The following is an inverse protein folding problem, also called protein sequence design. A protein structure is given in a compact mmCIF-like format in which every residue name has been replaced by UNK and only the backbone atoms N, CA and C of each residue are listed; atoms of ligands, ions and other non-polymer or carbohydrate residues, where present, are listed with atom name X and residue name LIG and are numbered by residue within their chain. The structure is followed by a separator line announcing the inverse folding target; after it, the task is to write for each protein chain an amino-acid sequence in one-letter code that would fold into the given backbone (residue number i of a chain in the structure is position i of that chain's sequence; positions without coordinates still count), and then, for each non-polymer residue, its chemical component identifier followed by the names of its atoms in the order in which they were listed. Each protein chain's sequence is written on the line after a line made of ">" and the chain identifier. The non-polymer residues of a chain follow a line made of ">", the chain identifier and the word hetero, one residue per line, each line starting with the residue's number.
data_IF_823654714335
#
_entry.id   IF_823654714335
#
_cell.length_a   1.000
_cell.length_b   1.000
_cell.length_c   1.000
_cell.angle_alpha   90.00
_cell.angle_beta   90.00
_cell.angle_gamma   90.00
#
_symmetry.space_group_name_H-M   'P 1'
#
loop_
_entity.id
_entity.type
_entity.pdbx_description
1 polymer ?
#
# COMPACT_ATOMS: atom_id res chain seq x y z
N UNK A 1 -47.93 32.93 48.53
CA UNK A 1 -46.65 33.50 47.76
C UNK A 1 -46.58 31.69 46.91
N UNK A 2 -46.68 31.80 45.71
CA UNK A 2 -46.80 30.39 45.12
C UNK A 2 -44.79 30.44 44.29
N UNK A 3 -43.96 30.20 44.46
CA UNK A 3 -42.42 30.86 43.91
C UNK A 3 -42.72 29.47 42.71
N UNK A 4 -42.15 30.27 41.67
CA UNK A 4 -41.98 29.84 40.38
C UNK A 4 -40.95 29.04 40.22
N UNK A 5 -40.84 27.76 40.28
CA UNK A 5 -39.70 26.89 39.50
C UNK A 5 -39.67 27.43 38.38
N UNK A 6 -38.39 27.67 37.75
CA UNK A 6 -37.63 27.93 36.19
C UNK A 6 -37.81 27.07 36.10
N UNK A 7 -38.09 25.94 34.88
CA UNK A 7 -37.78 25.31 34.14
C UNK A 7 -36.53 24.90 33.45
N UNK A 8 -35.60 24.86 33.41
CA UNK A 8 -34.26 24.65 33.13
C UNK A 8 -34.69 24.41 31.70
N UNK A 9 -34.34 25.46 30.82
CA UNK A 9 -34.59 24.99 29.11
C UNK A 9 -33.52 23.89 28.96
N UNK A 10 -34.17 22.76 28.46
CA UNK A 10 -33.07 22.09 27.91
C UNK A 10 -32.53 22.63 26.67
N UNK A 11 -31.00 21.99 27.42
CA UNK A 11 -29.97 22.02 26.28
C UNK A 11 -29.73 21.29 25.95
N UNK A 12 -29.86 21.59 24.16
CA UNK A 12 -29.85 20.42 23.28
C UNK A 12 -28.75 19.80 23.28
N UNK A 13 -29.25 18.61 23.87
CA UNK A 13 -27.55 17.52 24.16
C UNK A 13 -27.06 17.12 22.51
N UNK A 14 -25.71 17.62 22.82
CA UNK A 14 -24.89 16.76 20.94
C UNK A 14 -25.48 15.92 21.08
N UNK A 15 -25.35 14.68 22.26
CA UNK A 15 -25.78 13.15 22.24
C UNK A 15 -27.38 12.89 20.94
N UNK A 16 -28.03 13.90 20.88
CA UNK A 16 -29.06 14.08 20.06
C UNK A 16 -29.09 14.81 18.71
N UNK A 17 -28.35 15.38 18.09
CA UNK A 17 -28.18 15.59 16.58
C UNK A 17 -28.59 14.89 16.06
N UNK A 18 -29.21 15.41 15.12
CA UNK A 18 -29.58 14.80 13.67
C UNK A 18 -28.64 13.83 13.03
N UNK A 19 -29.01 12.55 12.77
CA UNK A 19 -28.16 11.87 12.04
C UNK A 19 -27.36 12.32 10.89
N UNK A 20 -28.40 13.22 9.80
CA UNK A 20 -27.64 13.40 9.07
C UNK A 20 -27.06 14.82 8.72
N UNK A 21 -27.20 15.82 9.86
CA UNK A 21 -26.36 16.91 10.80
C UNK A 21 -24.96 15.98 10.53
N UNK A 22 -25.07 15.10 11.73
CA UNK A 22 -23.65 14.38 12.29
C UNK A 22 -22.71 14.00 10.87
N UNK A 23 -23.31 13.40 10.27
CA UNK A 23 -22.87 12.60 9.07
C UNK A 23 -22.14 13.62 8.15
N UNK A 24 -22.74 14.79 7.98
CA UNK A 24 -22.14 16.22 7.01
C UNK A 24 -20.66 16.81 7.74
N UNK A 25 -21.38 16.87 9.32
CA UNK A 25 -20.33 17.56 9.98
C UNK A 25 -19.18 16.30 9.79
N UNK A 26 -19.29 15.35 10.01
CA UNK A 26 -18.11 14.28 9.38
C UNK A 26 -17.52 14.60 8.00
N UNK A 27 -18.55 14.44 7.30
CA UNK A 27 -17.57 14.63 5.83
C UNK A 27 -17.01 15.88 5.37
N UNK A 28 -17.41 17.04 6.08
CA UNK A 28 -16.75 18.47 6.04
C UNK A 28 -15.57 18.37 7.41
N UNK A 29 -15.39 17.56 8.52
CA UNK A 29 -14.28 17.38 9.11
C UNK A 29 -13.18 16.81 8.25
N UNK A 30 -13.30 15.93 7.06
CA UNK A 30 -12.21 15.57 5.91
C UNK A 30 -11.07 14.37 6.35
N UNK A 31 -10.63 14.32 7.90
CA UNK A 31 -9.71 14.08 8.68
C UNK A 31 -10.20 12.33 9.14
N UNK A 32 -9.56 11.18 9.09
CA UNK A 32 -9.40 10.43 9.85
C UNK A 32 -9.59 10.10 11.24
N UNK A 33 -8.62 11.46 12.17
CA UNK A 33 -8.62 11.32 13.17
C UNK A 33 -10.12 12.44 13.73
N UNK A 34 -10.47 12.75 13.00
CA UNK A 34 -11.38 13.76 13.50
C UNK A 34 -13.14 12.93 13.26
N UNK A 35 -13.14 11.83 12.55
CA UNK A 35 -13.84 10.72 12.08
C UNK A 35 -13.91 10.10 13.50
N UNK A 36 -12.68 9.26 13.70
CA UNK A 36 -12.26 8.42 14.66
C UNK A 36 -12.94 9.35 16.07
N UNK A 37 -12.52 10.23 16.62
CA UNK A 37 -12.94 10.87 17.71
C UNK A 37 -14.24 11.33 18.06
N UNK A 38 -14.98 11.87 16.27
CA UNK A 38 -16.45 11.72 16.48
C UNK A 38 -16.91 10.05 16.92
N UNK A 39 -16.64 9.38 16.42
CA UNK A 39 -17.25 8.11 16.81
C UNK A 39 -17.12 7.52 18.55
N UNK A 40 -15.78 8.48 19.16
CA UNK A 40 -15.38 8.31 20.49
C UNK A 40 -16.71 8.69 21.39
N UNK A 41 -17.25 9.54 20.77
CA UNK A 41 -17.61 10.77 21.42
C UNK A 41 -19.14 9.73 22.79
N UNK A 42 -20.01 9.39 21.55
CA UNK A 42 -20.88 8.48 22.19
C UNK A 42 -21.38 7.49 21.70
N UNK A 43 -22.85 6.29 22.41
CA UNK A 43 -22.53 5.09 21.00
C UNK A 43 -23.93 5.45 20.02
N UNK A 44 -24.72 6.64 20.66
CA UNK A 44 -25.15 7.33 19.37
C UNK A 44 -24.55 7.92 17.87
N UNK A 45 -23.30 8.91 18.02
CA UNK A 45 -22.12 9.13 17.20
C UNK A 45 -21.81 8.07 16.71
N UNK A 46 -21.38 6.91 17.34
CA UNK A 46 -20.43 5.75 16.43
C UNK A 46 -21.55 4.76 15.83
N UNK A 47 -22.91 4.61 16.48
CA UNK A 47 -23.87 4.31 15.33
C UNK A 47 -24.05 4.94 14.07
N UNK A 48 -23.90 6.34 14.12
CA UNK A 48 -24.90 7.17 12.97
C UNK A 48 -23.87 7.24 11.84
N UNK A 49 -22.45 6.83 12.52
CA UNK A 49 -20.91 7.51 11.25
C UNK A 49 -20.59 5.91 11.09
N UNK A 50 -21.25 4.91 11.97
CA UNK A 50 -20.42 3.29 10.69
C UNK A 50 -20.60 3.13 9.88
N UNK A 51 -21.95 3.07 9.34
CA UNK A 51 -21.89 3.25 7.88
C UNK A 51 -21.51 4.24 6.84
N UNK A 52 -20.81 5.39 7.28
CA UNK A 52 -20.27 6.15 6.34
C UNK A 52 -19.31 5.79 5.80
N UNK A 53 -19.17 5.97 4.02
CA UNK A 53 -17.91 5.68 3.84
C UNK A 53 -17.38 6.89 3.93
N UNK A 54 -16.20 6.68 4.76
CA UNK A 54 -14.98 7.51 4.86
C UNK A 54 -14.26 6.99 3.86
N UNK A 55 -14.18 8.14 2.79
CA UNK A 55 -13.22 8.43 1.46
C UNK A 55 -12.26 9.18 2.10
N UNK A 56 -11.47 8.22 2.84
CA UNK A 56 -10.16 8.47 3.20
C UNK A 56 -9.55 8.89 2.30
N UNK A 57 -9.43 10.35 1.40
CA UNK A 57 -8.18 10.46 0.81
C UNK A 57 -7.11 10.64 1.11
N UNK A 58 -6.73 10.63 2.61
CA UNK A 58 -5.58 10.47 3.32
C UNK A 58 -4.72 9.95 3.21
N UNK A 59 -3.14 9.99 2.58
CA UNK A 59 -2.20 9.24 2.53
C UNK A 59 -1.71 9.42 3.86
N UNK A 60 -1.33 8.14 5.00
CA UNK A 60 -1.28 8.03 6.25
C UNK A 60 0.34 7.22 5.56
N UNK A 61 1.76 8.09 6.23
CA UNK A 61 2.77 7.61 6.40
C UNK A 61 2.73 6.93 7.52
N UNK A 62 2.99 4.97 7.18
CA UNK A 62 3.02 4.91 9.19
C UNK A 62 5.10 4.67 9.47
N UNK A 63 5.17 5.83 10.24
CA UNK A 63 6.80 4.86 10.51
C UNK A 63 6.89 4.02 11.18
N UNK A 64 7.71 3.64 10.89
CA UNK A 64 8.40 2.47 11.51
C UNK A 64 9.54 3.04 12.68
N UNK A 65 8.65 2.19 14.07
CA UNK A 65 9.03 2.56 15.47
C UNK A 65 9.70 1.12 16.33
N UNK A 66 10.38 1.24 17.22
CA UNK A 66 10.87 0.25 18.36
C UNK A 66 9.62 -0.96 17.73
N UNK A 67 10.37 -2.38 17.45
CA UNK A 67 8.78 -3.27 17.00
C UNK A 67 8.52 -3.76 19.00
N UNK A 68 8.75 -3.23 19.51
CA UNK A 68 8.21 -3.54 21.62
C UNK A 68 7.74 -2.21 21.53
N UNK A 69 7.64 -0.92 20.35
CA UNK A 69 6.40 0.03 21.09
C UNK A 69 5.11 -0.29 20.93
N UNK A 70 3.81 0.01 21.59
CA UNK A 70 2.74 -0.22 21.27
C UNK A 70 2.03 1.24 20.50
N UNK A 71 2.57 2.24 20.40
CA UNK A 71 2.79 3.36 19.78
C UNK A 71 3.14 3.63 18.72
N UNK A 72 2.01 4.15 17.62
CA UNK A 72 2.74 3.61 15.99
C UNK A 72 2.60 5.49 15.65
N UNK A 73 3.47 6.49 15.07
CA UNK A 73 3.07 7.35 14.34
C UNK A 73 2.86 7.29 13.01
N UNK A 74 1.94 8.19 12.85
CA UNK A 74 1.37 8.65 10.95
C UNK A 74 1.43 9.94 10.70
N UNK A 75 2.49 9.87 9.88
CA UNK A 75 2.20 11.08 9.04
C UNK A 75 0.64 11.55 7.82
N UNK A 76 0.20 12.42 8.32
CA UNK A 76 -0.93 12.75 7.11
C UNK A 76 -0.85 13.28 5.80
N UNK A 77 0.06 13.16 4.95
CA UNK A 77 0.36 13.80 4.01
C UNK A 77 -0.99 15.34 3.67
N UNK A 78 -2.28 15.15 3.86
CA UNK A 78 -3.14 16.03 3.60
C UNK A 78 -3.24 16.92 5.12
N UNK A 79 -2.58 16.50 5.72
CA UNK A 79 -2.76 17.93 7.53
C UNK A 79 -1.41 18.16 7.75
N UNK A 80 -0.55 17.50 6.85
CA UNK A 80 0.95 18.10 7.07
C UNK A 80 1.39 17.63 8.89
N UNK A 81 0.90 16.92 9.41
CA UNK A 81 1.01 16.46 11.11
C UNK A 81 1.34 15.23 11.09
N UNK A 82 2.28 15.11 12.15
CA UNK A 82 2.11 13.86 12.61
C UNK A 82 0.90 13.34 13.93
N UNK A 83 0.51 12.11 13.94
CA UNK A 83 -0.51 11.50 15.01
C UNK A 83 0.16 10.22 15.36
N UNK A 84 -0.70 10.00 16.75
CA UNK A 84 0.07 8.75 16.96
C UNK A 84 -1.25 7.83 17.40
N UNK A 85 -1.49 6.38 17.30
CA UNK A 85 -1.98 5.40 17.43
C UNK A 85 -1.31 4.38 18.31
N UNK A 86 -1.97 4.23 19.65
CA UNK A 86 -1.92 2.69 20.32
C UNK A 86 -2.46 1.84 19.74
N UNK A 87 -1.47 0.99 19.06
CA UNK A 87 -1.67 -0.15 18.11
C UNK A 87 -0.96 -1.43 19.25
N UNK A 88 -1.44 -2.05 20.47
CA UNK A 88 -0.73 -3.42 20.97
C UNK A 88 -1.01 -4.13 20.15
N UNK A 89 -1.79 -4.44 19.68
CA UNK A 89 -2.28 -5.46 18.55
C UNK A 89 -1.32 -5.21 17.50
N UNK A 90 -0.26 -4.86 16.95
CA UNK A 90 0.44 -4.80 16.05
C UNK A 90 2.35 -4.91 16.75
N UNK A 91 2.08 -5.03 17.83
CA UNK A 91 3.81 -5.40 18.46
C UNK A 91 3.61 -6.61 18.59
N UNK A 92 5.23 -6.54 18.12
CA UNK A 92 6.03 -7.93 17.00
C UNK A 92 6.12 -8.26 16.21
N UNK A 93 4.76 -7.99 15.08
CA UNK A 93 4.26 -7.71 14.17
C UNK A 93 4.52 -6.80 12.79
N UNK A 94 5.30 -7.64 12.25
CA UNK A 94 5.35 -6.93 10.65
C UNK A 94 4.10 -6.82 9.77
N UNK A 95 4.36 -5.55 9.22
CA UNK A 95 2.65 -4.87 8.10
C UNK A 95 3.67 -4.73 6.90
N UNK A 96 2.61 -4.95 5.62
CA UNK A 96 2.64 -4.26 4.68
C UNK A 96 1.20 -3.26 4.55
N UNK A 97 1.18 -2.24 3.78
CA UNK A 97 0.15 -0.63 4.10
C UNK A 97 -0.45 -1.35 2.48
N UNK A 98 -1.90 -1.08 2.92
CA UNK A 98 -2.65 -1.19 1.35
C UNK A 98 -3.07 0.35 0.76
N UNK A 99 -3.56 0.46 -0.45
CA UNK A 99 -4.28 1.58 -0.79
C UNK A 99 -6.04 1.70 0.01
N UNK A 100 -6.21 0.44 0.80
CA UNK A 100 -7.46 0.49 1.33
C UNK A 100 -7.32 1.13 3.17
N UNK A 101 -6.46 1.32 3.18
CA UNK A 101 -6.21 1.99 4.92
C UNK A 101 -6.37 0.56 5.40
N UNK A 102 -6.18 -0.77 5.29
CA UNK A 102 -5.78 -2.08 5.71
C UNK A 102 -4.34 -2.35 5.58
N UNK A 103 -3.71 -3.04 6.74
CA UNK A 103 -2.48 -3.62 6.85
C UNK A 103 -2.91 -4.86 6.53
N UNK A 104 -1.43 -5.69 6.10
CA UNK A 104 -1.43 -7.20 6.29
C UNK A 104 -0.15 -6.98 7.24
N UNK A 105 -0.36 -7.98 8.11
CA UNK A 105 0.34 -8.27 9.80
C UNK A 105 0.69 -9.73 9.37
N UNK A 106 2.00 -9.99 9.99
CA UNK A 106 2.83 -11.58 9.99
C UNK A 106 3.27 -11.14 11.39
N UNK A 107 3.14 -11.99 12.46
CA UNK A 107 4.04 -12.39 13.12
C UNK A 107 4.80 -13.39 13.67
N UNK A 108 5.21 -13.64 14.66
CA UNK A 108 6.91 -14.82 14.92
C UNK A 108 5.85 -16.04 14.51
N UNK A 109 4.46 -16.15 15.21
CA UNK A 109 4.01 -17.87 15.39
C UNK A 109 3.71 -17.69 13.59
N UNK A 110 4.25 -16.80 12.79
CA UNK A 110 3.46 -17.47 11.67
C UNK A 110 1.87 -16.99 11.23
N UNK A 111 1.32 -16.25 12.19
CA UNK A 111 -0.07 -15.96 11.96
C UNK A 111 -0.19 -14.65 10.63
N UNK A 112 -0.91 -14.65 10.16
CA UNK A 112 -1.08 -13.59 9.57
C UNK A 112 -2.39 -13.06 9.26
N UNK A 113 -2.71 -12.21 9.29
CA UNK A 113 -4.63 -11.28 8.71
C UNK A 113 -4.02 -9.83 8.27
N UNK A 114 -5.23 -9.85 7.69
CA UNK A 114 -6.22 -8.50 7.62
C UNK A 114 -6.23 -7.24 8.92
N UNK A 115 -5.75 -6.13 9.04
CA UNK A 115 -5.81 -5.82 10.41
C UNK A 115 -6.05 -4.24 10.07
N UNK A 116 -7.35 -3.48 10.39
CA UNK A 116 -7.48 -1.98 10.32
C UNK A 116 -7.58 -1.61 11.25
N UNK A 117 -6.34 -0.45 11.43
CA UNK A 117 -5.99 0.12 12.72
C UNK A 117 -6.62 1.33 13.16
N UNK A 118 -7.74 1.97 12.56
CA UNK A 118 -8.73 2.95 12.60
C UNK A 118 -9.70 1.89 13.14
N UNK A 119 -10.49 1.17 12.91
CA UNK A 119 -11.76 0.23 13.35
C UNK A 119 -11.40 -1.00 13.80
N UNK A 120 -10.15 -1.23 14.18
CA UNK A 120 -9.95 -2.59 15.03
C UNK A 120 -10.13 -3.96 14.07
N UNK A 121 -10.73 -4.01 13.08
CA UNK A 121 -11.04 -4.91 12.59
C UNK A 121 -10.12 -5.54 12.11
N UNK A 122 -10.65 -6.96 12.42
CA UNK A 122 -9.23 -8.20 11.40
C UNK A 122 -9.80 -9.06 11.24
N UNK A 123 -9.71 -9.36 9.98
CA UNK A 123 -9.42 -10.88 8.79
C UNK A 123 -8.48 -12.03 8.91
N UNK A 124 -8.71 -13.26 9.38
CA UNK A 124 -7.62 -13.75 9.76
C UNK A 124 -7.36 -14.50 8.26
N UNK A 125 -6.10 -14.60 7.73
CA UNK A 125 -5.42 -15.58 6.79
C UNK A 125 -5.10 -16.56 7.22
N UNK A 126 -4.84 -17.64 6.19
CA UNK A 126 -3.88 -19.14 6.37
C UNK A 126 -2.36 -18.54 6.97
N UNK A 127 -1.96 -19.55 7.81
CA UNK A 127 -0.64 -19.19 8.74
C UNK A 127 0.54 -19.50 7.44
N UNK A 128 1.70 -18.75 7.47
CA UNK A 128 2.84 -18.76 6.68
C UNK A 128 4.24 -19.02 7.15
N UNK A 129 4.80 -19.71 7.17
CA UNK A 129 6.44 -19.24 7.40
C UNK A 129 7.17 -18.91 6.43
N UNK A 130 6.41 -18.32 5.02
CA UNK A 130 7.04 -17.40 4.06
C UNK A 130 7.93 -16.58 4.34
N UNK A 131 9.18 -16.39 4.25
CA UNK A 131 9.83 -15.30 4.11
C UNK A 131 8.53 -14.06 3.20
N UNK A 132 8.19 -13.88 3.36
CA UNK A 132 7.07 -12.53 2.87
C UNK A 132 7.89 -11.66 2.12
N UNK A 133 7.92 -10.89 1.33
CA UNK A 133 8.59 -9.47 0.86
C UNK A 133 7.61 -8.61 0.31
N UNK A 134 6.72 -9.10 -0.11
CA UNK A 134 5.83 -8.04 -0.36
C UNK A 134 4.14 -8.78 -0.38
N UNK A 135 3.25 -7.82 0.05
CA UNK A 135 1.81 -8.30 0.05
C UNK A 135 0.73 -7.15 -0.79
N UNK A 136 -0.20 -7.77 -1.59
CA UNK A 136 -0.85 -6.98 -2.46
C UNK A 136 -2.53 -7.22 -1.72
N UNK A 137 -3.07 -6.20 -1.87
CA UNK A 137 -4.51 -6.53 -2.04
C UNK A 137 -5.06 -6.05 -3.23
N UNK A 138 -6.33 -6.97 -3.67
CA UNK A 138 -6.99 -6.80 -5.21
C UNK A 138 -8.48 -5.86 -4.74
N UNK A 139 -9.32 -5.80 -3.40
CA UNK A 139 -9.88 -4.55 -2.92
C UNK A 139 -9.67 -4.62 -1.67
N UNK A 140 -11.39 -3.53 -1.01
CA UNK A 140 -11.32 -2.96 -0.08
C UNK A 140 -11.63 -4.45 0.74
N UNK A 141 -11.27 -4.75 2.17
CA UNK A 141 -12.21 -5.98 2.56
C UNK A 141 -13.58 -5.72 2.52
N UNK A 142 -13.77 -4.78 2.99
CA UNK A 142 -15.17 -4.13 3.54
C UNK A 142 -16.06 -4.01 2.48
N UNK A 143 -15.82 -3.69 1.31
CA UNK A 143 -17.01 -4.21 0.12
C UNK A 143 -16.83 -5.84 0.01
N UNK A 144 -16.50 -6.80 0.06
CA UNK A 144 -15.90 -8.53 0.14
C UNK A 144 -15.04 -8.94 0.36
N UNK A 145 -15.31 -9.31 1.86
CA UNK A 145 -14.17 -9.98 2.48
C UNK A 145 -13.85 -11.31 1.39
N UNK A 146 -14.96 -11.73 0.75
CA UNK A 146 -14.96 -13.20 0.24
C UNK A 146 -14.36 -13.31 -1.10
N UNK A 147 -13.99 -12.31 -1.59
CA UNK A 147 -13.45 -11.66 -2.89
C UNK A 147 -12.24 -10.82 -2.75
N UNK A 148 -11.74 -10.56 -1.70
CA UNK A 148 -10.75 -9.92 -1.42
C UNK A 148 -9.57 -11.39 -1.49
N UNK A 149 -8.79 -10.96 -2.47
CA UNK A 149 -7.33 -11.80 -2.75
C UNK A 149 -6.62 -10.97 -2.56
N UNK A 150 -5.77 -11.93 -1.04
CA UNK A 150 -3.91 -11.28 -0.46
C UNK A 150 -3.39 -11.87 -1.89
N UNK A 151 -2.18 -10.89 -2.00
CA UNK A 151 -1.73 -11.94 -3.22
C UNK A 151 -0.07 -11.10 -2.43
N UNK A 152 0.75 -12.70 -2.42
CA UNK A 152 2.42 -12.40 -1.32
C UNK A 152 3.36 -12.66 -2.87
N UNK A 153 4.23 -11.76 -2.52
CA UNK A 153 5.82 -12.13 -3.16
C UNK A 153 6.41 -13.06 -2.14
N UNK A 154 7.24 -14.17 -2.12
CA UNK A 154 7.67 -14.25 -1.18
C UNK A 154 8.95 -15.67 -1.36
N UNK A 155 9.96 -15.17 -0.71
CA UNK A 155 11.18 -15.87 -0.84
C UNK A 155 11.11 -17.54 -0.43
N UNK A 156 11.24 -18.46 -1.71
CA UNK A 156 11.24 -20.15 -1.11
C UNK A 156 12.47 -20.48 -0.37
N UNK A 157 12.51 -21.74 -0.64
CA UNK A 157 14.10 -22.50 -0.65
C UNK A 157 14.88 -22.30 -1.89
N UNK A 158 16.08 -22.05 -1.44
CA UNK A 158 17.09 -21.69 -2.83
C UNK A 158 16.76 -20.38 -2.99
N UNK A 159 16.15 -19.14 -2.30
CA UNK A 159 16.82 -17.98 -2.92
C UNK A 159 15.79 -17.21 -3.90
N UNK A 160 14.85 -18.48 -4.26
CA UNK A 160 14.04 -18.14 -5.65
C UNK A 160 12.53 -17.39 -5.07
N UNK A 161 12.06 -16.39 -5.74
CA UNK A 161 10.86 -15.66 -5.49
C UNK A 161 9.66 -16.33 -5.78
N UNK A 162 8.92 -16.37 -4.94
CA UNK A 162 7.40 -17.30 -5.72
C UNK A 162 6.31 -16.49 -4.92
N UNK A 163 5.14 -17.30 -5.60
CA UNK A 163 3.60 -16.66 -5.69
C UNK A 163 2.55 -17.27 -5.08
N UNK A 164 2.32 -16.55 -3.52
CA UNK A 164 1.03 -17.26 -2.82
C UNK A 164 -0.03 -16.28 -2.82
N UNK A 165 -0.99 -16.85 -3.26
CA UNK A 165 -2.50 -16.26 -2.63
C UNK A 165 -3.55 -16.77 -1.85
N UNK A 166 -4.01 -15.71 -1.42
CA UNK A 166 -5.34 -16.31 -0.25
C UNK A 166 -6.32 -15.16 0.15
N UNK A 167 -7.59 -15.94 0.50
CA UNK A 167 -8.42 -14.93 0.71
C UNK A 167 -8.60 -14.97 2.09
N UNK A 168 -9.79 -14.43 3.20
CA UNK A 168 -10.15 -14.20 4.24
C UNK A 168 -10.97 -15.24 4.53
N UNK A 169 -10.41 -16.60 5.49
CA UNK A 169 -10.98 -17.56 5.03
C UNK A 169 -11.02 -18.59 4.74
N UNK A 170 -9.75 -18.55 3.70
CA UNK A 170 -9.36 -19.94 3.33
C UNK A 170 -8.22 -20.52 4.14
N UNK A 171 -8.46 -21.60 4.06
CA UNK A 171 -7.36 -22.93 4.89
C UNK A 171 -5.97 -22.90 4.92
N UNK A 172 -5.98 -23.10 3.70
CA UNK A 172 -4.40 -22.55 3.38
C UNK A 172 -4.23 -21.39 1.62
N UNK A 173 -3.02 -21.10 2.13
CA UNK A 173 -2.12 -20.43 0.61
C UNK A 173 -2.04 -21.60 -0.47
N UNK A 174 -2.48 -20.73 -1.36
CA UNK A 174 -2.38 -21.63 -2.92
C UNK A 174 -1.30 -21.00 -3.22
N UNK A 175 -0.51 -21.57 -4.09
CA UNK A 175 0.72 -21.03 -5.05
C UNK A 175 0.47 -21.66 -5.94
N UNK A 176 1.33 -20.44 -6.69
CA UNK A 176 1.36 -20.73 -8.30
C UNK A 176 2.94 -21.50 -8.54
N UNK A 177 2.81 -22.65 -8.91
CA UNK A 177 4.29 -23.46 -9.33
C UNK A 177 4.52 -23.13 -11.01
N UNK A 178 5.76 -23.20 -10.85
CA UNK A 178 6.81 -23.06 -12.11
C UNK A 178 7.10 -23.83 -12.37
N UNK A 179 6.80 -24.25 -13.57
CA UNK A 179 7.79 -25.92 -14.28
C UNK A 179 8.97 -25.17 -14.48
N UNK A 180 9.89 -25.51 -13.63
CA UNK A 180 11.61 -25.46 -13.60
C UNK A 180 11.66 -26.02 -15.13
N UNK A 181 11.72 -25.07 -15.90
CA UNK A 181 12.58 -25.21 -17.14
C UNK A 181 13.83 -25.25 -17.26
N UNK A 182 14.35 -26.04 -17.56
CA UNK A 182 16.00 -26.76 -17.48
C UNK A 182 17.25 -25.77 -17.47
N UNK A 183 17.29 -24.32 -17.15
CA UNK A 183 18.34 -23.59 -17.06
C UNK A 183 18.25 -23.07 -15.40
N UNK A 184 17.72 -23.99 -14.65
CA UNK A 184 17.81 -23.38 -13.03
C UNK A 184 17.51 -21.84 -12.42
N UNK A 185 17.30 -21.31 -13.78
CA UNK A 185 17.33 -20.07 -13.09
C UNK A 185 15.71 -19.44 -12.28
N UNK A 186 15.67 -18.99 -10.93
CA UNK A 186 14.34 -18.87 -10.46
C UNK A 186 13.94 -17.58 -10.76
N UNK A 187 12.58 -16.86 -10.77
CA UNK A 187 12.34 -15.81 -11.30
C UNK A 187 12.16 -15.01 -10.15
N UNK A 188 12.98 -13.67 -10.81
CA UNK A 188 12.91 -12.58 -9.27
C UNK A 188 12.17 -11.50 -9.36
N UNK A 189 11.21 -11.73 -8.79
CA UNK A 189 9.90 -10.75 -8.47
C UNK A 189 10.08 -9.77 -7.81
N UNK A 190 9.91 -8.97 -8.58
CA UNK A 190 10.44 -6.91 -7.65
C UNK A 190 9.20 -6.67 -7.04
N UNK A 191 7.99 -6.81 -8.30
CA UNK A 191 7.00 -6.11 -7.75
C UNK A 191 5.41 -6.77 -8.19
N UNK A 192 4.36 -6.74 -7.68
CA UNK A 192 3.29 -6.67 -8.41
C UNK A 192 2.15 -5.38 -7.59
N UNK A 193 1.21 -5.79 -8.54
CA UNK A 193 -0.18 -4.41 -8.56
C UNK A 193 -1.32 -5.66 -8.94
N UNK A 194 -2.75 -4.72 -8.08
CA UNK A 194 -3.89 -5.28 -9.27
C UNK A 194 -4.58 -4.06 -9.64
N UNK A 195 -4.48 -4.40 -11.23
CA UNK A 195 -5.14 -3.45 -11.97
C UNK A 195 -5.86 -3.88 -12.98
N UNK A 196 -7.15 -3.09 -13.07
CA UNK A 196 -8.35 -3.61 -14.17
C UNK A 196 -8.52 -4.97 -14.02
N UNK A 197 -8.46 -5.50 -12.53
CA UNK A 197 -9.35 -6.59 -12.28
C UNK A 197 -8.53 -7.80 -12.22
N UNK A 198 -7.37 -7.23 -12.36
CA UNK A 198 -5.88 -8.36 -12.33
C UNK A 198 -4.80 -8.12 -12.25
N UNK A 199 -4.32 -9.19 -11.63
CA UNK A 199 -2.60 -9.37 -11.20
C UNK A 199 -1.58 -9.24 -12.16
N UNK A 200 -1.07 -7.89 -12.21
CA UNK A 200 0.44 -8.35 -12.83
C UNK A 200 1.37 -7.94 -11.76
N UNK A 201 2.45 -8.38 -12.49
CA UNK A 201 4.17 -8.84 -11.68
C UNK A 201 4.78 -8.59 -12.77
N UNK A 202 5.60 -7.80 -12.29
CA UNK A 202 7.32 -7.57 -13.10
C UNK A 202 8.57 -8.26 -12.19
N UNK A 203 9.20 -8.48 -13.54
CA UNK A 203 10.21 -9.40 -13.15
C UNK A 203 11.29 -8.57 -12.73
N UNK A 204 12.85 -8.58 -11.94
CA UNK A 204 13.47 -7.44 -12.17
C UNK A 204 14.50 -7.78 -13.64
N UNK A 205 13.93 -8.54 -14.41
CA UNK A 205 14.84 -8.47 -16.05
C UNK A 205 13.76 -7.40 -16.70
N UNK A 206 13.12 -6.80 -15.71
CA UNK A 206 11.48 -6.27 -16.44
C UNK A 206 10.51 -6.34 -17.58
N UNK A 207 10.41 -7.91 -17.37
CA UNK A 207 9.71 -8.33 -18.21
C UNK A 207 7.78 -8.68 -17.12
N UNK A 208 7.09 -8.28 -17.82
CA UNK A 208 5.20 -8.59 -17.13
C UNK A 208 4.72 -9.62 -17.44
N UNK A 209 4.23 -10.06 -16.20
CA UNK A 209 3.64 -11.59 -16.11
C UNK A 209 1.94 -11.16 -15.41
N UNK A 210 0.86 -11.70 -15.87
CA UNK A 210 -0.69 -11.72 -16.22
C UNK A 210 -1.22 -12.94 -15.05
N UNK A 211 -1.31 -12.59 -14.08
CA UNK A 211 -1.69 -13.55 -13.24
C UNK A 211 -3.50 -14.03 -13.69
N UNK A 212 -3.86 -15.23 -13.95
CA UNK A 212 -4.82 -15.51 -14.48
C UNK A 212 -5.48 -17.19 -13.64
N UNK A 213 -6.85 -16.94 -13.02
CA UNK A 213 -7.80 -17.67 -12.34
C UNK A 213 -7.13 -17.85 -11.53
N UNK A 214 -6.88 -16.46 -10.65
CA UNK A 214 -6.93 -17.20 -9.05
C UNK A 214 -8.11 -17.72 -8.93
N UNK A 215 -9.42 -17.67 -8.39
CA UNK A 215 -10.45 -17.60 -8.19
C UNK A 215 -10.83 -19.17 -8.65
N UNK A 216 -10.27 -19.60 -9.81
CA UNK A 216 -10.53 -20.92 -9.89
C UNK A 216 -9.72 -22.61 -10.03
N UNK A 217 -9.74 -23.23 -10.69
CA UNK A 217 -9.29 -24.93 -10.44
C UNK A 217 -7.93 -24.47 -10.84
N UNK A 218 -7.28 -23.48 -12.08
CA UNK A 218 -5.96 -23.73 -12.60
C UNK A 218 -5.28 -22.69 -12.61
N UNK A 219 -4.81 -21.96 -11.31
CA UNK A 219 -4.24 -20.20 -11.51
C UNK A 219 -2.95 -20.74 -11.85
N UNK A 220 -2.47 -19.60 -12.90
CA UNK A 220 -1.15 -19.79 -13.71
C UNK A 220 -0.95 -18.07 -14.12
N UNK A 221 0.47 -18.24 -13.84
CA UNK A 221 1.22 -16.95 -14.41
C UNK A 221 1.47 -17.11 -16.13
N UNK A 222 1.19 -15.62 -16.94
CA UNK A 222 1.24 -15.82 -18.43
C UNK A 222 2.12 -14.68 -18.58
N UNK A 223 3.50 -14.75 -19.54
CA UNK A 223 4.09 -13.93 -19.97
C UNK A 223 2.93 -12.43 -20.59
N UNK A 224 2.91 -11.64 -20.13
CA UNK A 224 2.05 -10.50 -20.92
C UNK A 224 2.82 -9.49 -21.61
N UNK A 225 3.89 -9.42 -21.11
CA UNK A 225 4.72 -7.86 -21.79
C UNK A 225 6.01 -8.45 -21.55
N UNK A 226 6.83 -7.89 -22.42
CA UNK A 226 8.83 -8.12 -22.87
C UNK A 226 9.33 -6.58 -21.82
N UNK A 227 10.16 -6.93 -21.29
CA UNK A 227 11.30 -5.72 -20.70
C UNK A 227 11.17 -4.74 -21.53
N UNK A 228 11.19 -3.32 -21.31
CA UNK A 228 10.99 -2.10 -22.06
C UNK A 228 12.58 -2.28 -23.05
N UNK A 229 12.37 -1.19 -24.02
CA UNK A 229 13.57 -1.55 -24.53
C UNK A 229 14.81 -0.77 -24.00
N UNK A 230 16.32 -0.98 -24.17
CA UNK A 230 17.29 -0.74 -23.36
C UNK A 230 17.23 -0.95 -22.08
N UNK A 231 16.46 -1.60 -21.65
CA UNK A 231 16.45 -1.86 -20.40
C UNK A 231 17.53 -3.29 -19.50
N UNK A 232 18.84 -2.99 -19.26
CA UNK A 232 19.21 -3.58 -18.62
C UNK A 232 19.45 -4.74 -17.37
N UNK A 233 18.23 -5.05 -16.68
CA UNK A 233 17.73 -5.85 -15.82
C UNK A 233 18.54 -5.35 -14.57
N UNK A 234 18.68 -5.87 -13.34
CA UNK A 234 18.91 -5.99 -12.36
C UNK A 234 18.75 -5.26 -11.06
N UNK A 235 17.76 -4.69 -11.75
CA UNK A 235 17.46 -2.51 -10.57
C UNK A 235 16.13 -2.91 -10.17
N UNK A 236 16.07 -2.64 -8.77
CA UNK A 236 14.67 -3.14 -8.36
C UNK A 236 13.09 -1.55 -9.48
N UNK A 237 12.82 -2.98 -9.49
CA UNK A 237 11.39 -2.63 -10.50
C UNK A 237 10.03 -2.32 -9.47
N UNK A 238 9.02 -1.13 -9.83
CA UNK A 238 7.61 -0.76 -9.14
C UNK A 238 6.66 -0.51 -10.46
N UNK A 239 5.21 -1.62 -10.11
CA UNK A 239 4.55 -1.44 -10.77
C UNK A 239 3.14 -0.69 -9.77
N UNK A 240 2.76 0.18 -11.17
CA UNK A 240 2.06 1.46 -10.88
C UNK A 240 0.78 2.17 -11.99
N UNK A 241 -0.21 2.50 -10.89
CA UNK A 241 -1.24 2.83 -11.78
C UNK A 241 -1.04 4.44 -12.16
N UNK A 242 -1.15 5.10 -13.25
CA UNK A 242 -0.96 6.70 -13.68
C UNK A 242 -2.24 6.77 -14.74
N UNK A 243 -3.26 7.03 -13.88
CA UNK A 243 -4.29 7.52 -14.70
C UNK A 243 -5.28 6.40 -15.72
N UNK A 244 -5.06 4.95 -14.88
CA UNK A 244 -5.61 3.99 -15.68
C UNK A 244 -4.54 3.33 -16.88
N UNK A 245 -3.60 3.87 -16.43
CA UNK A 245 -2.53 3.74 -17.35
C UNK A 245 -1.62 2.46 -16.28
N UNK A 246 -1.09 1.30 -16.79
CA UNK A 246 -0.17 0.53 -16.16
C UNK A 246 1.21 0.62 -16.57
N UNK A 247 2.09 1.53 -15.48
CA UNK A 247 3.44 2.17 -15.92
C UNK A 247 4.02 1.35 -14.65
N UNK A 248 5.66 0.92 -15.49
CA UNK A 248 6.35 0.49 -14.39
C UNK A 248 7.96 1.66 -14.14
N UNK A 249 8.28 1.94 -13.32
CA UNK A 249 9.58 2.70 -12.64
C UNK A 249 10.42 2.04 -12.32
N UNK A 250 12.22 1.88 -12.65
CA UNK A 250 12.76 1.01 -12.17
C UNK A 250 13.62 2.48 -11.55
N UNK A 251 14.37 2.08 -10.62
CA UNK A 251 15.22 2.42 -9.57
C UNK A 251 16.65 1.90 -9.92
N UNK A 252 17.38 2.93 -10.53
CA UNK A 252 18.56 3.06 -11.22
C UNK A 252 19.52 4.00 -10.11
N UNK A 253 20.35 2.84 -9.71
CA UNK A 253 21.49 3.15 -8.67
C UNK A 253 22.46 3.40 -9.58
N UNK A 254 22.95 4.85 -9.36
CA UNK A 254 24.38 5.01 -10.56
C UNK A 254 25.07 4.66 -9.92
N UNK A 255 26.02 3.52 -11.34
CA UNK A 255 27.45 3.51 -11.22
C UNK A 255 28.10 4.75 -11.60
N UNK A 256 28.57 5.81 -10.41
CA UNK A 256 29.42 7.06 -10.91
C UNK A 256 30.77 6.15 -11.52
N UNK A 257 30.89 5.79 -12.65
CA UNK A 257 32.46 5.47 -13.21
C UNK A 257 32.79 6.48 -13.49
N UNK A 258 33.24 7.33 -12.90
CA UNK A 258 34.39 8.93 -12.83
C UNK A 258 35.84 8.09 -12.66
N UNK A 259 36.11 6.85 -12.83
CA UNK A 259 37.84 6.29 -12.67
C UNK A 259 38.59 6.99 -11.50
N UNK A 260 37.78 7.37 -10.45
CA UNK A 260 38.82 8.29 -9.21
C UNK A 260 38.46 7.33 -7.86
N UNK A 261 39.41 5.93 -7.84
CA UNK A 261 38.89 5.05 -6.48
C UNK A 261 38.99 5.54 -5.37
N UNK A 262 39.39 6.92 -4.89
CA UNK A 262 39.76 7.56 -4.20
C UNK A 262 38.40 8.59 -2.72
N UNK A 263 37.35 8.31 -3.12
CA UNK A 263 36.29 8.72 -2.57
C UNK A 263 35.17 7.82 -1.93
N UNK A 264 35.24 8.20 -0.37
CA UNK A 264 35.10 7.17 0.77
C UNK A 264 33.19 8.17 0.53
N UNK A 265 33.04 9.15 -0.12
CA UNK A 265 31.52 9.72 -0.39
C UNK A 265 30.61 9.34 -1.40
N UNK A 266 30.29 8.00 -1.31
CA UNK A 266 29.33 7.41 -2.02
C UNK A 266 28.21 8.15 -1.86
N UNK A 267 28.02 9.58 -2.64
CA UNK A 267 26.67 10.04 -2.77
C UNK A 267 25.72 9.34 -4.02
N UNK A 268 24.98 8.53 -3.21
CA UNK A 268 24.20 7.76 -3.99
C UNK A 268 23.02 8.54 -4.94
N UNK A 269 23.51 9.17 -6.38
CA UNK A 269 22.58 9.73 -7.02
C UNK A 269 21.95 8.64 -7.52
N UNK A 270 20.44 8.52 -7.31
CA UNK A 270 19.49 7.48 -7.42
C UNK A 270 18.53 8.18 -8.59
N UNK A 271 18.45 7.53 -10.13
CA UNK A 271 18.08 8.12 -11.40
C UNK A 271 16.90 6.72 -11.29
N UNK A 272 15.25 7.35 -11.40
CA UNK A 272 14.15 6.84 -12.01
C UNK A 272 14.07 6.83 -13.55
N UNK A 273 13.66 5.81 -13.97
CA UNK A 273 13.32 5.32 -15.51
C UNK A 273 11.63 4.89 -15.43
N UNK A 274 10.66 6.10 -16.29
CA UNK A 274 9.40 5.56 -16.06
C UNK A 274 9.09 5.40 -17.88
N UNK A 275 8.12 3.78 -17.40
CA UNK A 275 7.88 3.33 -18.81
C UNK A 275 6.23 3.52 -18.71
N UNK A 276 5.71 3.40 -19.37
CA UNK A 276 4.16 3.38 -19.67
C UNK A 276 3.83 2.20 -20.66
N UNK A 277 2.76 0.80 -20.45
CA UNK A 277 2.86 -0.02 -21.09
C UNK A 277 1.58 -0.02 -22.06
N UNK A 278 1.86 0.26 -23.05
CA UNK A 278 0.11 -0.04 -24.01
C UNK A 278 -0.11 -1.43 -23.48
N UNK A 279 -1.42 -1.77 -23.04
CA UNK A 279 -2.34 -3.18 -23.15
C UNK A 279 -2.16 -3.75 -24.53
N UNK A 280 -2.48 -3.10 -25.28
CA UNK A 280 -3.20 -3.56 -26.21
C UNK A 280 -1.88 -4.05 -27.44
N UNK A 281 -0.96 -3.31 -27.83
CA UNK A 281 0.31 -3.85 -28.32
C UNK A 281 1.18 -4.60 -27.39
N UNK A 282 1.09 -3.90 -26.16
CA UNK A 282 2.39 -4.83 -25.15
C UNK A 282 3.25 -4.01 -25.37
N UNK A 283 3.78 -2.52 -25.73
CA UNK A 283 4.73 -2.14 -26.09
C UNK A 283 5.03 -1.25 -25.16
N UNK A 284 6.26 -0.84 -24.60
CA UNK A 284 6.88 0.48 -23.73
C UNK A 284 6.59 1.81 -24.54
N UNK A 285 6.53 2.38 -23.75
CA UNK A 285 6.58 4.16 -24.11
C UNK A 285 7.67 4.48 -22.90
N UNK A 286 8.57 5.24 -22.94
CA UNK A 286 9.59 6.25 -21.85
C UNK A 286 8.58 7.12 -21.85
N UNK A 287 8.16 7.32 -20.89
CA UNK A 287 7.61 8.76 -20.44
C UNK A 287 8.58 9.50 -19.47
N UNK A 288 9.12 10.71 -19.69
CA UNK A 288 9.79 12.04 -18.42
C UNK A 288 8.45 12.98 -17.75
N UNK A 289 7.71 12.59 -17.58
CA UNK A 289 6.89 13.55 -16.72
C UNK A 289 5.48 12.52 -15.82
N UNK A 290 5.10 12.59 -14.53
CA UNK A 290 4.17 12.27 -13.72
C UNK A 290 2.85 13.37 -14.02
N UNK A 291 3.08 14.27 -15.11
CA UNK A 291 2.06 16.04 -14.63
C UNK A 291 1.91 16.28 -13.67
N UNK A 292 0.63 16.65 -13.22
CA UNK A 292 0.51 16.74 -11.82
C UNK A 292 -0.01 15.81 -10.71
N UNK A 293 0.58 14.89 -10.87
CA UNK A 293 0.86 13.66 -10.02
C UNK A 293 2.25 13.61 -9.03
N UNK A 294 1.98 12.65 -8.19
CA UNK A 294 2.83 12.41 -7.40
C UNK A 294 2.85 10.93 -7.34
N UNK A 295 4.13 10.64 -7.22
CA UNK A 295 4.32 8.88 -7.11
C UNK A 295 5.27 8.26 -6.04
N UNK A 296 4.84 7.76 -5.23
CA UNK A 296 5.16 7.30 -3.85
C UNK A 296 5.47 5.47 -4.06
N UNK A 297 6.92 5.54 -3.69
CA UNK A 297 7.60 3.90 -4.07
C UNK A 297 7.65 3.55 -2.52
N UNK A 298 7.47 1.81 -2.08
CA UNK A 298 7.80 1.29 -1.26
C UNK A 298 7.42 0.11 -0.74
N UNK A 299 8.02 -0.61 -0.45
CA UNK A 299 7.94 -2.49 -0.04
C UNK A 299 6.75 -2.70 0.07
N UNK A 300 5.98 -1.40 0.65
CA UNK A 300 4.28 -1.65 0.88
C UNK A 300 3.47 -1.87 -0.14
N UNK A 301 3.45 -0.76 -0.38
CA UNK A 301 2.60 -0.69 -1.75
C UNK A 301 3.09 1.05 -2.65
N UNK A 302 2.82 0.96 -4.01
CA UNK A 302 3.32 1.93 -4.71
C UNK A 302 1.93 2.23 -5.73
N UNK A 303 1.57 4.11 -5.32
CA UNK A 303 0.98 4.35 -5.49
C UNK A 303 0.95 5.85 -6.08
N UNK A 304 0.05 6.34 -7.09
CA UNK A 304 -0.10 7.85 -7.42
C UNK A 304 -1.02 8.80 -6.39
N UNK A 305 -0.94 9.87 -6.53
CA UNK A 305 -1.90 10.88 -6.01
C UNK A 305 -1.66 12.18 -6.63
N UNK A 306 -2.87 12.83 -6.74
CA UNK A 306 -3.44 13.90 -7.65
C UNK A 306 -2.78 15.01 -6.32
N UNK A 307 -1.99 16.42 -6.92
CA UNK A 307 -1.34 16.80 -6.45
C UNK A 307 -2.32 17.93 -5.80
N UNK A 308 -3.82 18.69 -6.48
CA UNK A 308 -4.39 19.16 -5.98
C UNK A 308 -5.42 18.52 -5.01
N UNK A 309 -5.36 17.32 -5.05
CA UNK A 309 -5.90 17.10 -3.56
C UNK A 309 -5.06 16.97 -2.18
N UNK A 310 -4.15 16.74 -2.66
CA UNK A 310 -2.88 16.31 -1.67
C UNK A 310 -1.53 17.31 -1.87
N UNK A 311 -2.42 18.87 -1.76
CA UNK A 311 -1.33 20.16 -1.74
C UNK A 311 -0.04 20.33 -1.15
N UNK A 312 0.48 19.69 0.10
CA UNK A 312 1.66 19.14 0.51
C UNK A 312 2.34 18.20 -0.64
N UNK A 313 2.25 17.95 -1.73
CA UNK A 313 2.95 16.68 -2.42
C UNK A 313 3.07 17.99 -3.64
N UNK A 314 4.56 17.51 -4.20
CA UNK A 314 4.97 17.96 -4.79
C UNK A 314 4.70 17.33 -6.39
N UNK A 315 4.14 18.23 -7.55
CA UNK A 315 4.01 17.35 -8.49
C UNK A 315 4.85 16.99 -9.35
N UNK A 316 4.54 16.17 -10.09
CA UNK A 316 5.75 15.44 -11.01
C UNK A 316 6.98 14.83 -9.87
N UNK A 317 6.52 14.45 -8.62
CA UNK A 317 7.68 13.82 -8.05
C UNK A 317 7.55 12.39 -7.50
N UNK A 318 8.46 12.13 -7.45
CA UNK A 318 8.56 10.73 -6.47
C UNK A 318 8.97 10.33 -5.27
N UNK A 319 8.10 9.99 -4.20
CA UNK A 319 8.76 10.12 -2.85
C UNK A 319 9.16 8.77 -2.84
N UNK A 320 10.23 8.26 -2.11
CA UNK A 320 10.50 7.33 -1.82
C UNK A 320 10.97 6.67 -0.86
N UNK A 321 11.04 5.54 -0.12
CA UNK A 321 11.78 4.93 1.04
C UNK A 321 13.28 4.30 0.32
N UNK A 322 14.31 3.96 1.07
CA UNK A 322 15.35 2.97 0.81
C UNK A 322 14.80 1.70 1.65
N UNK A 323 14.62 0.70 0.14
CA UNK A 323 14.19 -0.53 0.38
C UNK A 323 15.32 -1.21 1.15
N UNK A 324 16.69 -1.15 1.12
CA UNK A 324 17.96 -1.69 2.33
C UNK A 324 17.45 -1.47 3.83
N UNK A 325 17.16 -2.24 4.24
CA UNK A 325 16.75 -2.85 5.44
C UNK A 325 17.90 -1.96 6.81
N UNK A 326 19.09 -1.68 6.16
CA UNK A 326 20.31 -1.22 7.03
C UNK A 326 20.06 0.63 6.43
N UNK A 327 19.64 1.06 5.84
CA UNK A 327 19.52 2.68 5.80
C UNK A 327 17.52 2.95 5.70
N UNK A 328 17.34 4.18 6.57
CA UNK A 328 16.06 4.64 6.68
C UNK A 328 16.29 5.81 5.70
N UNK A 329 16.43 6.09 4.69
CA UNK A 329 16.86 7.64 4.05
C UNK A 329 15.44 7.50 3.42
N UNK A 330 14.90 8.07 2.94
CA UNK A 330 13.91 8.78 2.72
C UNK A 330 14.15 9.95 1.77
N UNK A 331 13.23 9.85 0.12
CA UNK A 331 13.88 10.81 -0.32
C UNK A 331 12.76 11.65 -1.63
N UNK A 332 13.04 12.63 -2.28
CA UNK A 332 12.09 13.08 -3.16
C UNK A 332 12.84 13.16 -4.37
N UNK A 333 12.34 12.61 -5.53
CA UNK A 333 13.17 12.73 -7.00
C UNK A 333 12.58 13.79 -7.76
N UNK A 334 12.93 14.99 -8.49
CA UNK A 334 12.30 15.56 -9.56
C UNK A 334 12.40 14.87 -10.81
N UNK A 335 11.10 14.51 -11.44
CA UNK A 335 11.09 14.00 -12.48
C UNK A 335 11.57 14.98 -13.55
N UNK A 336 11.99 16.64 -13.65
CA UNK A 336 12.26 17.30 -14.28
C UNK A 336 13.81 17.09 -15.29
#
# INVERSE_FOLDING_TARGET
>A
MLSKEKTIADVPSWANILDDVLRRIASLAGSPRHHIRMTAVCRSWRASLADQKINFPAICLMLQEDDTSDNHSFYSMLEEIFDELDLPELREWRFWGSPFGWLVTHDLNFEIRLFNPFSRASLPLPKSSWCIEKLILSINPKESNSNCIVFAIYWGFLDRGRIGFAKPGDLAWRTLIYDDDDDGGGFLWDDAIYFKCNFYGCLNSGEIFLFEDLNGAHPKSVKFASRPPNFHGGRTCYLFDLDGNLCMTCRDPFDVDDGNDNDEDIGYTIKFVIFKLDMDTRSWEKIYSLGDRSLFLGNCCTFTVATDVYPGCKPNCIYFLDDNFSCSDAGIYDCQ
#
